data_IF_391100851771
#
_entry.id   IF_391100851771
#
_cell.length_a   1.000
_cell.length_b   1.000
_cell.length_c   1.000
_cell.angle_alpha   90.00
_cell.angle_beta   90.00
_cell.angle_gamma   90.00
#
_symmetry.space_group_name_H-M   'P 1'
#
loop_
_entity.id
_entity.type
_entity.pdbx_description
1 polymer ?
#
# COMPACT_ATOMS: atom_id res chain seq x y z
N UNK A 1 1.80 8.05 1.68
CA UNK A 1 1.99 9.11 -0.23
C UNK A 1 2.66 7.44 -0.90
N UNK A 2 3.50 7.15 -0.47
CA UNK A 2 4.17 6.23 -0.87
C UNK A 2 3.95 4.77 -0.81
N UNK A 3 2.75 4.54 0.18
CA UNK A 3 1.93 3.18 0.23
C UNK A 3 0.83 3.15 -0.56
N UNK A 4 0.13 4.09 -0.84
CA UNK A 4 -0.71 4.54 -1.77
C UNK A 4 -0.22 4.27 -3.17
N UNK A 5 0.59 4.61 -3.59
CA UNK A 5 1.38 4.28 -4.78
C UNK A 5 1.63 3.10 -4.82
N UNK A 6 2.59 2.84 -4.32
CA UNK A 6 3.13 1.41 -4.22
C UNK A 6 1.41 0.22 -4.47
N UNK A 7 0.37 0.32 -3.37
CA UNK A 7 -0.80 -0.39 -3.87
C UNK A 7 -1.42 -0.02 -4.83
N UNK A 8 -1.58 0.89 -5.57
CA UNK A 8 -2.19 1.25 -7.12
C UNK A 8 -1.60 0.74 -7.96
N UNK A 9 0.12 0.63 -8.14
CA UNK A 9 1.06 0.35 -8.35
C UNK A 9 1.51 -1.59 -9.08
N UNK A 10 0.77 -2.09 -7.52
CA UNK A 10 0.27 -3.75 -7.72
C UNK A 10 -1.33 -3.75 -7.90
N UNK A 11 -1.88 -3.21 -8.34
CA UNK A 11 -3.24 -3.39 -8.59
C UNK A 11 -3.08 -3.39 -10.12
N UNK A 12 -1.98 -2.28 -10.93
CA UNK A 12 -1.98 -1.94 -12.07
C UNK A 12 -1.14 -3.18 -12.94
N UNK A 13 0.35 -3.52 -12.43
CA UNK A 13 1.08 -4.87 -12.76
C UNK A 13 0.10 -6.31 -12.77
N UNK A 14 -1.11 -6.27 -12.04
CA UNK A 14 -1.33 -7.31 -12.03
C UNK A 14 -2.70 -7.26 -13.08
N UNK A 15 -3.19 -6.24 -13.37
CA UNK A 15 -4.02 -6.42 -15.19
C UNK A 15 -3.00 -6.76 -15.99
N UNK A 16 -1.51 -5.73 -15.60
CA UNK A 16 -1.31 -5.80 -16.73
C UNK A 16 -0.19 -6.78 -17.74
N UNK A 17 0.85 -7.33 -16.13
CA UNK A 17 1.79 -8.05 -16.67
C UNK A 17 0.77 -9.45 -16.09
N UNK A 18 0.78 -10.72 -17.45
CA UNK A 18 0.07 -11.80 -17.03
C UNK A 18 1.37 -12.79 -16.86
N UNK A 19 2.85 -12.65 -16.74
CA UNK A 19 3.91 -13.20 -16.20
C UNK A 19 3.90 -13.27 -14.69
N UNK A 20 3.71 -14.11 -13.85
CA UNK A 20 3.68 -14.51 -12.49
C UNK A 20 5.19 -13.92 -12.35
N UNK A 21 6.09 -14.35 -13.00
CA UNK A 21 7.58 -14.43 -12.21
C UNK A 21 7.77 -12.60 -12.30
N UNK A 22 7.88 -11.88 -13.55
CA UNK A 22 7.87 -10.24 -13.70
C UNK A 22 6.71 -9.90 -12.20
N UNK A 23 5.63 -10.17 -12.49
CA UNK A 23 4.62 -9.99 -11.40
C UNK A 23 5.25 -9.46 -9.69
N UNK A 24 6.00 -10.38 -9.71
CA UNK A 24 6.19 -11.34 -8.41
C UNK A 24 7.54 -10.47 -7.80
N UNK A 25 8.79 -10.25 -8.88
CA UNK A 25 9.31 -9.18 -8.88
C UNK A 25 9.24 -7.87 -8.79
N UNK A 26 8.35 -7.14 -9.36
CA UNK A 26 7.73 -5.83 -9.55
C UNK A 26 7.00 -5.85 -8.14
N UNK A 27 5.76 -6.37 -8.17
CA UNK A 27 4.93 -6.21 -6.56
C UNK A 27 5.62 -6.76 -5.43
N UNK A 28 6.56 -7.50 -5.08
CA UNK A 28 7.04 -7.75 -3.86
C UNK A 28 8.62 -7.63 -3.78
N UNK A 29 9.18 -6.81 -4.94
CA UNK A 29 10.32 -6.62 -5.17
C UNK A 29 10.26 -4.64 -5.03
N UNK A 30 9.93 -4.51 -6.14
CA UNK A 30 9.72 -2.87 -6.72
C UNK A 30 8.68 -2.02 -5.84
N UNK A 31 8.12 -2.64 -5.65
CA UNK A 31 6.00 -2.46 -4.64
C UNK A 31 6.76 -2.07 -3.46
N UNK A 32 7.30 -3.76 -3.13
CA UNK A 32 7.64 -3.99 -1.56
C UNK A 32 8.44 -3.28 -0.94
N UNK A 33 9.78 -2.69 -1.81
CA UNK A 33 10.64 -1.96 -1.29
C UNK A 33 10.29 -0.24 -1.26
N UNK A 34 9.27 0.08 -2.09
CA UNK A 34 8.93 1.24 -2.47
C UNK A 34 7.96 1.44 -1.46
N UNK A 35 7.07 0.49 -0.65
CA UNK A 35 6.39 0.43 0.47
C UNK A 35 6.71 0.28 1.45
N UNK A 36 6.88 1.19 2.72
CA UNK A 36 7.86 1.35 3.64
C UNK A 36 6.98 1.36 5.23
N UNK A 37 6.62 -0.07 5.34
CA UNK A 37 5.57 -1.08 6.98
C UNK A 37 6.95 0.06 7.72
N UNK A 38 7.55 0.14 7.81
CA UNK A 38 8.31 1.11 9.33
C UNK A 38 8.25 2.03 9.53
N UNK A 39 8.06 3.02 8.14
CA UNK A 39 7.24 4.42 8.58
C UNK A 39 6.15 4.41 8.91
N UNK A 40 5.41 3.67 8.44
CA UNK A 40 3.84 3.79 9.09
C UNK A 40 3.15 3.24 10.43
N UNK A 41 4.84 2.35 10.63
CA UNK A 41 4.23 1.69 11.88
C UNK A 41 5.25 2.96 12.98
N UNK A 42 5.98 3.45 12.67
CA UNK A 42 6.80 4.87 13.79
C UNK A 42 5.45 5.69 13.41
N UNK A 43 4.79 6.21 12.89
CA UNK A 43 3.67 6.98 13.00
C UNK A 43 2.72 6.56 13.91
N UNK A 44 2.34 5.19 13.70
CA UNK A 44 0.83 4.34 14.26
C UNK A 44 1.39 4.60 15.73
N UNK A 45 2.92 4.49 16.01
CA UNK A 45 3.48 4.17 17.58
C UNK A 45 3.39 5.58 17.84
N UNK A 46 3.61 6.94 17.11
CA UNK A 46 3.59 8.25 17.66
C UNK A 46 1.98 8.59 17.94
N UNK A 47 1.07 8.15 16.92
CA UNK A 47 -0.63 8.15 17.43
C UNK A 47 -0.93 7.34 18.27
N UNK A 48 -0.02 6.73 19.02
CA UNK A 48 -0.60 5.60 19.89
C UNK A 48 -1.31 6.38 21.04
N UNK A 49 -0.44 7.17 21.90
CA UNK A 49 -1.01 8.14 22.82
C UNK A 49 -1.93 8.74 23.02
N UNK A 50 -2.67 8.86 21.18
CA UNK A 50 -4.12 9.13 21.03
C UNK A 50 -4.89 8.22 20.00
N UNK A 51 -5.35 7.64 21.02
CA UNK A 51 -6.30 5.97 20.62
C UNK A 51 -7.31 6.61 19.53
N UNK A 52 -8.08 7.81 19.37
CA UNK A 52 -9.17 8.02 18.67
C UNK A 52 -8.15 8.78 16.89
N UNK A 53 -7.30 9.01 16.96
CA UNK A 53 -6.31 9.54 15.61
C UNK A 53 -6.03 8.06 15.42
N UNK A 54 -5.28 7.17 15.99
CA UNK A 54 -4.72 5.99 15.78
C UNK A 54 -5.59 4.86 14.66
N UNK A 55 -6.61 5.00 15.41
CA UNK A 55 -7.94 3.76 15.19
C UNK A 55 -8.26 4.69 13.46
N UNK A 56 -8.50 5.94 13.49
CA UNK A 56 -9.08 6.75 12.21
C UNK A 56 -7.85 6.96 10.90
N UNK A 57 -6.29 6.95 11.65
CA UNK A 57 -5.43 7.18 10.62
C UNK A 57 -5.15 5.65 9.96
N UNK A 58 -5.21 4.26 11.03
CA UNK A 58 -5.22 3.26 10.41
C UNK A 58 -6.13 2.46 9.50
N UNK A 59 -7.56 2.72 10.02
CA UNK A 59 -8.71 2.66 8.88
C UNK A 59 -8.74 3.63 7.63
N UNK A 60 -7.93 4.98 7.04
CA UNK A 60 -8.21 5.43 6.11
C UNK A 60 -6.77 4.96 5.28
N UNK A 61 -5.54 4.73 6.05
CA UNK A 61 -4.41 3.98 5.32
C UNK A 61 -4.46 2.73 4.71
N UNK A 62 -5.76 1.79 5.41
CA UNK A 62 -5.89 0.77 4.80
C UNK A 62 -7.46 0.71 3.85
N UNK A 63 -8.16 1.85 4.22
CA UNK A 63 -9.44 2.39 3.19
C UNK A 63 -8.54 2.85 1.69
N UNK A 64 -7.72 3.66 2.14
CA UNK A 64 -6.64 4.17 0.40
C UNK A 64 -6.29 3.02 0.18
N UNK A 65 -5.35 2.42 0.73
CA UNK A 65 -4.69 1.27 0.06
C UNK A 65 -5.68 0.50 -0.62
N UNK A 66 -6.61 0.06 -0.40
CA UNK A 66 -7.65 -0.67 -0.73
C UNK A 66 -8.14 -0.37 -2.02
N UNK A 67 -8.61 1.00 -1.67
CA UNK A 67 -9.27 1.98 -2.92
C UNK A 67 -8.10 1.80 -4.40
N UNK A 68 -7.20 2.22 -3.64
CA UNK A 68 -5.89 2.06 -4.88
C UNK A 68 -5.47 1.09 -5.48
N UNK A 69 -5.36 -0.15 -4.88
CA UNK A 69 -5.59 -1.10 -5.80
C UNK A 69 -6.52 -1.51 -7.11
N UNK A 70 -8.04 -1.87 -5.75
CA UNK A 70 -8.80 -1.29 -6.39
C UNK A 70 -8.95 -0.62 -8.10
N UNK A 71 -8.35 0.56 -7.77
CA UNK A 71 -8.12 1.50 -9.18
C UNK A 71 -7.54 0.86 -10.24
N UNK A 72 -6.40 0.72 -9.46
CA UNK A 72 -5.15 -0.09 -10.06
C UNK A 72 -5.48 -1.51 -11.13
N UNK A 73 -6.46 -2.38 -10.44
CA UNK A 73 -6.96 -3.24 -11.74
C UNK A 73 -7.84 -2.76 -11.85
N UNK A 74 -8.66 -1.93 -11.77
CA UNK A 74 -9.34 -0.96 -12.86
C UNK A 74 -9.33 -0.47 -14.64
N UNK A 75 -8.13 0.05 -14.11
CA UNK A 75 -7.24 1.03 -14.68
C UNK A 75 -6.28 0.17 -15.81
#
# INVERSE_FOLDING_TARGET
>A
MVNTLGAFLIGYFYNHIQDKQLYSILATGFCGGLTTLSTFNAELVELFSDKKKFSLYLMLTYFLGFLAILLGIFI
#
